data_IF_150862327901
#
_entry.id   IF_150862327901
#
_cell.length_a   1.000
_cell.length_b   1.000
_cell.length_c   1.000
_cell.angle_alpha   90.00
_cell.angle_beta   90.00
_cell.angle_gamma   90.00
#
_symmetry.space_group_name_H-M   'P 1'
#
loop_
_entity.id
_entity.type
_entity.pdbx_description
1 polymer ?
#
# COMPACT_ATOMS: atom_id res chain seq x y z
N UNK A 1 32.62 -38.50 12.03
CA UNK A 1 31.23 -38.84 12.38
C UNK A 1 29.96 -38.19 11.98
N UNK A 2 29.12 -38.68 11.90
CA UNK A 2 27.84 -37.82 11.95
C UNK A 2 27.34 -37.51 12.61
N UNK A 3 26.63 -36.06 12.53
CA UNK A 3 26.05 -35.18 13.70
C UNK A 3 25.16 -36.09 14.56
N UNK A 4 24.87 -36.35 15.61
CA UNK A 4 23.71 -36.85 16.35
C UNK A 4 22.60 -36.00 15.41
N UNK A 5 21.49 -36.57 15.70
CA UNK A 5 19.87 -35.81 14.62
C UNK A 5 19.80 -34.93 16.00
N UNK A 6 19.98 -34.93 17.16
CA UNK A 6 19.29 -33.88 18.06
C UNK A 6 20.39 -32.82 17.85
N UNK A 7 21.93 -32.86 17.80
CA UNK A 7 22.65 -31.77 17.25
C UNK A 7 21.90 -31.11 15.70
N UNK A 8 21.41 -31.51 14.86
CA UNK A 8 21.02 -31.22 13.28
C UNK A 8 19.76 -30.79 14.34
N UNK A 9 18.72 -31.02 14.61
CA UNK A 9 17.36 -30.02 15.47
C UNK A 9 17.58 -28.81 15.90
N UNK A 10 19.20 -29.03 16.59
CA UNK A 10 18.96 -27.35 17.47
C UNK A 10 20.46 -26.30 16.39
N UNK A 11 20.76 -27.77 15.42
CA UNK A 11 21.39 -26.36 14.38
C UNK A 11 20.29 -25.40 13.62
N UNK A 12 19.81 -26.60 13.09
CA UNK A 12 18.21 -25.82 12.48
C UNK A 12 17.43 -24.97 12.88
N UNK A 13 16.64 -25.46 14.00
CA UNK A 13 16.73 -23.76 14.93
C UNK A 13 17.17 -22.62 15.17
N UNK A 14 18.22 -22.81 15.23
CA UNK A 14 18.99 -21.82 15.30
C UNK A 14 19.44 -21.21 14.24
N UNK A 15 19.02 -21.43 13.06
CA UNK A 15 19.39 -21.06 11.38
C UNK A 15 17.95 -20.05 11.55
N UNK A 16 16.89 -20.75 12.07
CA UNK A 16 15.54 -20.24 11.56
C UNK A 16 15.29 -19.17 12.75
N UNK A 17 16.08 -19.14 13.31
CA UNK A 17 15.72 -17.74 14.42
C UNK A 17 16.58 -16.75 14.35
N UNK A 18 17.56 -16.88 13.88
CA UNK A 18 18.39 -15.69 13.08
C UNK A 18 17.85 -15.66 11.74
N UNK A 19 17.09 -16.30 11.00
CA UNK A 19 16.38 -15.65 9.89
C UNK A 19 15.25 -14.89 10.45
N UNK A 20 14.64 -15.16 11.39
CA UNK A 20 12.93 -14.47 11.59
C UNK A 20 13.86 -13.26 12.67
N UNK A 21 14.84 -13.21 13.15
CA UNK A 21 15.10 -11.72 13.76
C UNK A 21 15.89 -11.15 12.60
N UNK A 22 16.44 -11.76 11.28
CA UNK A 22 16.50 -10.94 10.40
C UNK A 22 15.12 -10.23 9.66
N UNK A 23 14.42 -10.69 9.76
CA UNK A 23 13.20 -10.37 9.06
C UNK A 23 12.49 -9.72 10.14
N UNK A 24 12.25 -9.61 11.10
CA UNK A 24 11.85 -8.92 12.10
C UNK A 24 12.80 -7.04 11.89
N UNK A 25 13.73 -7.12 12.02
CA UNK A 25 15.07 -5.89 11.87
C UNK A 25 14.18 -5.88 10.71
N UNK A 26 13.93 -6.13 9.41
CA UNK A 26 13.85 -5.55 8.43
C UNK A 26 12.28 -5.24 8.11
N UNK A 27 11.11 -5.78 8.85
CA UNK A 27 10.15 -4.92 8.72
C UNK A 27 9.99 -3.59 9.78
N UNK A 28 10.89 -3.61 10.97
CA UNK A 28 10.79 -2.56 11.70
C UNK A 28 11.37 -1.86 11.32
N UNK A 29 12.60 -1.82 10.24
CA UNK A 29 13.51 -0.91 9.56
C UNK A 29 12.10 0.07 8.93
N UNK A 30 11.48 -0.73 7.61
CA UNK A 30 10.89 -0.43 6.98
C UNK A 30 9.43 0.52 7.58
N UNK A 31 9.12 0.09 8.97
CA UNK A 31 7.82 0.47 9.41
C UNK A 31 8.42 2.15 9.95
N UNK A 32 9.66 1.69 10.47
CA UNK A 32 10.44 3.36 10.95
C UNK A 32 10.96 4.55 9.49
N UNK A 33 10.88 3.60 8.40
CA UNK A 33 11.09 4.27 6.85
C UNK A 33 9.79 5.20 6.95
N UNK A 34 8.88 4.09 7.11
CA UNK A 34 7.11 5.16 6.53
C UNK A 34 6.84 5.97 7.43
N UNK A 35 6.88 5.74 9.07
CA UNK A 35 6.88 6.60 10.04
C UNK A 35 7.66 7.64 9.73
N UNK A 36 8.61 8.27 8.63
CA UNK A 36 9.54 9.64 8.82
C UNK A 36 8.99 9.99 7.62
N UNK A 37 8.30 9.96 6.47
CA UNK A 37 7.74 9.67 5.40
C UNK A 37 6.81 10.68 5.96
N UNK A 38 5.99 10.37 6.83
CA UNK A 38 5.25 11.75 7.42
C UNK A 38 3.92 11.18 7.07
N UNK A 39 2.81 11.98 6.84
CA UNK A 39 1.38 11.56 6.43
C UNK A 39 1.21 11.08 4.90
N UNK A 40 1.26 9.64 4.64
CA UNK A 40 1.50 8.97 3.52
C UNK A 40 0.26 9.00 3.00
N UNK A 41 -0.67 9.53 3.79
CA UNK A 41 -2.64 9.78 2.96
C UNK A 41 -3.14 11.21 3.62
N UNK A 42 -3.70 12.19 3.11
CA UNK A 42 -4.04 12.86 3.49
C UNK A 42 -5.31 12.67 4.26
N UNK A 43 -5.62 13.22 5.49
CA UNK A 43 -6.62 12.45 6.92
C UNK A 43 -8.11 12.94 6.11
N UNK A 44 -8.90 11.59 6.54
CA UNK A 44 -10.27 11.32 5.78
C UNK A 44 -10.06 11.33 4.46
N UNK A 45 -9.01 10.87 3.71
CA UNK A 45 -8.99 10.25 2.45
C UNK A 45 -9.63 9.06 2.05
N UNK A 46 -10.53 8.76 1.01
CA UNK A 46 -10.54 7.27 0.73
C UNK A 46 -10.66 7.03 -0.75
N UNK A 47 -10.73 5.72 -1.35
CA UNK A 47 -11.06 5.33 -2.44
C UNK A 47 -12.36 5.22 -2.90
N UNK A 48 -13.21 5.68 -3.66
CA UNK A 48 -14.64 5.14 -4.31
C UNK A 48 -14.71 4.40 -5.41
N UNK A 49 -15.14 3.54 -5.59
CA UNK A 49 -15.21 2.36 -6.76
C UNK A 49 -16.93 2.89 -7.39
N UNK A 50 -17.02 3.57 -8.53
CA UNK A 50 -17.94 3.90 -9.45
C UNK A 50 -18.29 2.73 -10.79
N UNK A 51 -19.83 2.33 -10.74
CA UNK A 51 -20.31 1.83 -11.86
C UNK A 51 -20.85 2.92 -13.04
N UNK A 52 -20.09 2.96 -14.30
CA UNK A 52 -20.48 3.88 -15.47
C UNK A 52 -21.32 2.87 -16.62
N UNK A 53 -22.32 3.07 -16.94
CA UNK A 53 -22.93 2.47 -18.44
C UNK A 53 -22.45 3.66 -19.82
N UNK A 54 -21.24 2.88 -20.40
CA UNK A 54 -20.79 3.32 -21.58
C UNK A 54 -21.74 2.58 -23.02
N UNK A 55 -21.55 3.12 -24.03
CA UNK A 55 -21.98 2.13 -25.55
C UNK A 55 -21.67 0.92 -25.74
N UNK A 56 -20.24 0.10 -24.98
CA UNK A 56 -19.94 -1.41 -25.06
C UNK A 56 -20.26 -2.04 -23.77
N UNK A 57 -21.07 -1.42 -23.01
CA UNK A 57 -21.26 -2.43 -21.68
C UNK A 57 -20.84 -1.58 -20.33
N UNK A 58 -21.03 -1.95 -19.12
CA UNK A 58 -20.67 -1.38 -17.96
C UNK A 58 -19.37 -1.49 -17.95
N UNK A 59 -19.06 -0.77 -16.64
CA UNK A 59 -17.66 -0.20 -16.74
C UNK A 59 -17.10 0.22 -15.44
N UNK A 60 -16.13 -0.04 -14.49
CA UNK A 60 -15.71 0.30 -13.32
C UNK A 60 -14.57 1.32 -13.47
N UNK A 61 -14.94 2.45 -12.36
CA UNK A 61 -13.73 3.57 -12.58
C UNK A 61 -13.61 4.00 -10.94
N UNK A 62 -12.68 4.59 -10.41
CA UNK A 62 -12.64 5.24 -9.36
C UNK A 62 -12.31 6.32 -9.01
N UNK A 63 -12.06 7.28 -7.87
CA UNK A 63 -12.54 8.32 -7.39
C UNK A 63 -11.46 8.68 -6.08
N UNK A 64 -10.45 9.30 -5.87
CA UNK A 64 -10.02 9.91 -4.81
C UNK A 64 -10.84 10.61 -3.67
N UNK A 65 -11.45 10.33 -2.59
CA UNK A 65 -12.39 11.48 -2.29
C UNK A 65 -11.62 11.94 -0.98
N UNK A 66 -11.97 12.63 -0.48
CA UNK A 66 -11.24 13.59 1.00
C UNK A 66 -12.92 14.36 1.23
N UNK A 67 -12.44 14.45 2.95
CA UNK A 67 -13.53 15.23 3.49
C UNK A 67 -13.14 16.46 3.06
N UNK A 68 -11.79 17.32 2.91
CA UNK A 68 -11.91 18.56 2.60
C UNK A 68 -11.37 18.77 1.00
N UNK A 69 -11.94 20.08 0.77
CA UNK A 69 -11.34 20.12 -1.09
C UNK A 69 -9.66 19.86 -1.07
N UNK A 70 -8.86 19.49 -1.26
CA UNK A 70 -7.50 19.50 -1.45
C UNK A 70 -6.91 18.91 -2.25
N UNK A 71 -7.64 18.25 -3.88
CA UNK A 71 -7.28 17.91 -5.40
C UNK A 71 -6.98 19.43 -6.18
N UNK A 72 -6.17 19.82 -6.23
CA UNK A 72 -6.26 20.46 -7.70
C UNK A 72 -6.15 20.48 -8.74
N UNK A 73 -7.44 20.64 -9.61
CA UNK A 73 -7.59 20.46 -10.73
C UNK A 73 -7.23 21.17 -11.92
N UNK A 74 -7.38 20.88 -13.02
CA UNK A 74 -6.53 21.53 -14.19
C UNK A 74 -6.53 22.85 -14.27
N UNK A 75 -7.99 23.90 -13.99
CA UNK A 75 -8.48 25.21 -13.72
C UNK A 75 -7.74 25.72 -12.25
N UNK A 76 -6.79 25.15 -11.76
CA UNK A 76 -6.04 25.48 -10.09
C UNK A 76 -7.07 25.05 -9.44
N UNK A 77 -8.56 25.39 -9.53
CA UNK A 77 -9.54 25.25 -8.08
C UNK A 77 -9.23 23.88 -7.60
N UNK A 78 -9.27 23.44 -6.55
CA UNK A 78 -9.54 22.79 -5.39
C UNK A 78 -10.52 21.92 -5.30
N UNK A 79 -10.44 20.54 -5.50
CA UNK A 79 -11.41 19.87 -4.77
C UNK A 79 -11.71 18.55 -4.22
N UNK A 80 -12.77 18.15 -3.81
CA UNK A 80 -12.92 16.76 -2.84
C UNK A 80 -12.75 15.73 -3.60
N UNK A 81 -12.73 15.51 -4.51
CA UNK A 81 -12.66 14.16 -5.52
C UNK A 81 -11.54 14.44 -6.73
N UNK A 82 -10.72 13.26 -7.01
CA UNK A 82 -9.76 13.07 -8.53
C UNK A 82 -9.97 12.09 -8.63
N UNK A 83 -10.24 12.24 -9.59
CA UNK A 83 -10.21 10.90 -10.98
C UNK A 83 -8.94 10.15 -10.93
N UNK A 84 -8.94 8.78 -11.07
CA UNK A 84 -8.25 8.22 -10.83
C UNK A 84 -7.67 6.99 -11.79
N UNK A 85 -9.10 6.86 -12.30
CA UNK A 85 -9.09 5.78 -13.74
C UNK A 85 -9.71 4.79 -13.37
N UNK A 86 -8.88 3.25 -14.00
CA UNK A 86 -9.25 2.04 -13.14
C UNK A 86 -9.09 1.52 -12.93
N UNK A 87 -9.10 0.12 -11.99
CA UNK A 87 -8.05 -0.83 -11.45
C UNK A 87 -6.86 -0.91 -11.81
N UNK A 88 -5.38 -1.13 -11.29
CA UNK A 88 -4.35 -1.62 -11.66
C UNK A 88 -3.93 -0.17 -12.74
N UNK A 89 -4.56 1.26 -13.18
CA UNK A 89 -4.15 1.89 -13.98
C UNK A 89 -3.02 2.77 -12.98
N UNK A 90 -1.92 3.74 -13.81
CA UNK A 90 -0.70 4.17 -12.67
C UNK A 90 -1.03 5.46 -11.84
N UNK A 91 -2.41 5.96 -11.75
CA UNK A 91 -2.96 6.85 -10.96
C UNK A 91 -3.88 6.14 -9.77
N UNK A 92 -4.28 5.28 -9.94
CA UNK A 92 -5.07 4.30 -8.73
C UNK A 92 -3.79 4.00 -7.89
N UNK A 93 -2.70 3.01 -8.52
CA UNK A 93 -1.85 2.51 -7.79
C UNK A 93 -1.09 3.16 -7.20
N UNK A 94 -0.41 4.66 -7.39
CA UNK A 94 -0.01 5.81 -6.80
C UNK A 94 -0.95 5.83 -5.26
N UNK A 95 -3.01 6.57 -6.28
CA UNK A 95 -3.84 6.52 -4.89
C UNK A 95 -3.51 5.30 -3.80
N UNK A 96 -3.26 3.65 -3.38
CA UNK A 96 -3.75 3.19 -3.07
C UNK A 96 -2.10 3.14 -2.19
N UNK A 97 -1.14 3.55 -2.93
CA UNK A 97 0.56 3.33 -2.17
C UNK A 97 0.43 4.46 -1.07
N UNK A 98 -0.58 5.82 -1.74
CA UNK A 98 -0.90 7.09 -0.31
C UNK A 98 -1.65 6.89 0.38
N UNK A 99 -2.46 5.90 0.56
CA UNK A 99 -3.67 5.11 1.70
C UNK A 99 -3.24 4.41 2.49
#
# INVERSE_FOLDING_TARGET
MPRSHQQQLQQDLATRLEELKSILTEIDTEIEQLDQQGELAPPGTWIVRYRARGRGGTYWYYKWQSREAIFVTKSGKKSRHKYIGKAGSPAFLLAVEMM
#
